data_IF_722058034506
#
_entry.id   IF_722058034506
#
_cell.length_a   1.000
_cell.length_b   1.000
_cell.length_c   1.000
_cell.angle_alpha   90.00
_cell.angle_beta   90.00
_cell.angle_gamma   90.00
#
_symmetry.space_group_name_H-M   'P 1'
#
loop_
_entity.id
_entity.type
_entity.pdbx_description
1 polymer ?
#
# COMPACT_ATOMS: atom_id res chain seq x y z
N UNK A 1 5.75 16.76 -4.09
CA UNK A 1 5.16 15.03 -3.39
C UNK A 1 5.54 14.03 -4.45
N UNK A 2 5.20 14.21 -5.72
CA UNK A 2 5.77 13.16 -6.58
C UNK A 2 6.92 12.51 -6.53
N UNK A 3 8.15 13.83 -6.60
CA UNK A 3 9.64 12.97 -6.23
C UNK A 3 10.26 12.18 -4.88
N UNK A 4 8.71 12.32 -4.50
CA UNK A 4 9.14 10.83 -2.75
C UNK A 4 8.93 9.35 -3.05
N UNK A 5 7.80 9.26 -4.13
CA UNK A 5 7.15 8.10 -4.14
C UNK A 5 8.14 7.34 -4.85
N UNK A 6 9.16 7.81 -5.78
CA UNK A 6 9.65 7.05 -6.44
C UNK A 6 11.27 6.68 -5.61
N UNK A 7 11.16 6.32 -4.79
CA UNK A 7 12.10 5.87 -3.65
C UNK A 7 12.01 4.42 -3.92
N UNK A 8 11.82 3.51 -4.77
CA UNK A 8 12.51 2.66 -5.36
C UNK A 8 13.83 2.45 -5.99
N UNK A 9 14.78 2.29 -5.51
CA UNK A 9 16.38 2.58 -6.32
C UNK A 9 16.08 2.22 -7.50
N UNK A 10 16.30 3.28 -8.13
CA UNK A 10 16.75 3.33 -9.67
C UNK A 10 17.26 2.03 -10.33
N UNK A 11 18.15 1.57 -9.31
CA UNK A 11 19.04 0.01 -9.45
C UNK A 11 18.25 -1.24 -9.52
N UNK A 12 17.07 -0.92 -8.28
CA UNK A 12 15.97 -1.90 -8.77
C UNK A 12 15.42 -2.36 -10.15
N UNK A 13 15.44 -1.56 -10.71
CA UNK A 13 14.08 -1.45 -12.05
C UNK A 13 15.26 -1.48 -13.21
N UNK A 14 16.15 -1.31 -13.12
CA UNK A 14 17.68 -1.50 -14.51
C UNK A 14 17.70 -3.25 -14.26
N UNK A 15 17.84 -3.63 -12.68
CA UNK A 15 17.84 -5.22 -12.75
C UNK A 15 16.70 -5.70 -13.10
N UNK A 16 15.41 -5.30 -13.04
CA UNK A 16 14.76 -5.71 -13.32
C UNK A 16 14.34 -5.76 -15.35
N UNK A 17 14.95 -5.87 -15.91
CA UNK A 17 15.54 -5.45 -17.04
C UNK A 17 16.03 -6.41 -17.17
N UNK A 18 16.53 -6.85 -16.54
CA UNK A 18 17.79 -7.83 -17.36
C UNK A 18 17.45 -9.49 -17.94
N UNK A 19 17.03 -9.92 -16.94
CA UNK A 19 16.15 -11.32 -16.86
C UNK A 19 15.03 -11.55 -17.88
N UNK A 20 15.61 -12.35 -18.90
CA UNK A 20 15.24 -13.22 -20.06
C UNK A 20 14.89 -14.45 -20.24
N UNK A 21 13.60 -14.48 -19.43
CA UNK A 21 12.98 -15.55 -19.71
C UNK A 21 11.59 -15.88 -20.18
N UNK A 22 11.62 -16.78 -21.49
CA UNK A 22 10.77 -17.14 -22.30
C UNK A 22 9.13 -16.87 -22.11
N UNK A 23 8.69 -15.16 -21.98
CA UNK A 23 6.72 -15.56 -21.63
C UNK A 23 6.58 -16.07 -22.92
N UNK A 24 5.44 -16.47 -23.01
CA UNK A 24 4.49 -16.79 -23.58
C UNK A 24 3.59 -15.46 -24.21
N UNK A 25 4.04 -15.54 -25.61
CA UNK A 25 4.27 -14.13 -26.22
C UNK A 25 3.03 -13.96 -26.93
N UNK A 26 2.14 -13.53 -26.59
CA UNK A 26 0.31 -13.35 -27.45
C UNK A 26 0.70 -11.89 -28.36
N UNK A 27 0.18 -12.02 -29.58
CA UNK A 27 -0.04 -11.31 -31.13
C UNK A 27 -1.20 -10.48 -30.14
N UNK A 28 -1.46 -9.35 -30.22
CA UNK A 28 -3.02 -8.48 -30.24
C UNK A 28 -2.59 -7.12 -30.68
N UNK A 29 -3.85 -7.64 -31.98
CA UNK A 29 -3.62 -6.58 -33.10
C UNK A 29 -1.92 -6.25 -33.73
N UNK A 30 -1.40 -7.15 -34.09
CA UNK A 30 0.37 -6.74 -34.73
C UNK A 30 1.09 -6.59 -34.02
N UNK A 31 0.84 -6.54 -32.89
CA UNK A 31 1.96 -6.15 -31.80
C UNK A 31 2.33 -7.64 -30.68
N UNK A 32 3.82 -7.47 -30.77
CA UNK A 32 4.13 -8.88 -29.51
C UNK A 32 4.00 -8.31 -28.09
N UNK A 33 3.07 -8.98 -27.38
CA UNK A 33 2.58 -8.63 -26.29
C UNK A 33 3.33 -10.03 -25.55
N UNK A 34 3.96 -9.44 -23.73
CA UNK A 34 4.49 -10.33 -23.44
C UNK A 34 3.65 -10.25 -21.51
N UNK A 35 3.70 -11.36 -21.28
CA UNK A 35 3.48 -11.44 -19.99
C UNK A 35 4.35 -10.84 -18.70
N UNK A 36 4.10 -9.85 -17.85
CA UNK A 36 5.26 -9.39 -16.74
C UNK A 36 4.05 -8.42 -15.63
N UNK A 37 5.08 -8.65 -14.76
CA UNK A 37 4.65 -7.66 -13.67
C UNK A 37 5.34 -6.67 -13.40
N UNK A 38 3.84 -5.80 -12.98
CA UNK A 38 3.65 -4.62 -13.45
C UNK A 38 3.03 -4.09 -12.07
N UNK A 39 4.05 -2.61 -11.89
CA UNK A 39 3.05 -1.72 -10.49
C UNK A 39 2.53 -0.67 -11.31
N UNK A 40 0.96 -0.21 -11.67
CA UNK A 40 0.45 0.67 -11.72
C UNK A 40 -0.11 1.39 -10.97
N UNK A 41 0.30 2.94 -11.16
CA UNK A 41 -0.09 4.04 -9.96
C UNK A 41 -1.25 4.69 -10.56
N UNK A 42 -1.99 4.80 -9.40
CA UNK A 42 -3.05 5.31 -9.88
C UNK A 42 -4.15 6.45 -8.90
N UNK A 43 -4.82 7.07 -9.38
CA UNK A 43 -5.88 8.04 -8.59
C UNK A 43 -7.65 8.12 -8.72
N UNK A 44 -8.59 8.40 -7.69
CA UNK A 44 -9.84 8.27 -8.22
C UNK A 44 -10.86 9.09 -7.23
N UNK A 45 -11.59 9.52 -7.35
CA UNK A 45 -12.44 10.04 -6.89
C UNK A 45 -13.52 8.63 -6.10
N UNK A 46 -13.37 8.62 -4.95
CA UNK A 46 -14.04 7.70 -4.43
C UNK A 46 -15.93 8.03 -4.45
N UNK A 47 -15.87 9.02 -4.45
CA UNK A 47 -17.90 8.91 -3.77
C UNK A 47 -19.05 8.21 -4.55
N UNK A 48 -18.67 7.75 -6.17
CA UNK A 48 -19.22 6.98 -6.66
C UNK A 48 -19.26 5.63 -6.61
N UNK A 49 -18.50 5.01 -5.81
CA UNK A 49 -17.99 3.89 -5.32
C UNK A 49 -17.82 3.05 -4.23
N UNK A 50 -18.26 1.78 -4.26
CA UNK A 50 -18.26 1.10 -3.05
C UNK A 50 -16.95 0.58 -2.51
N UNK A 51 -16.11 1.35 -2.41
CA UNK A 51 -14.72 1.02 -1.86
C UNK A 51 -13.50 0.66 -3.48
N UNK A 52 -12.47 0.58 -2.46
CA UNK A 52 -11.72 0.07 -4.14
C UNK A 52 -11.53 -1.25 -4.67
N UNK A 53 -11.59 -2.06 -3.56
CA UNK A 53 -11.67 -3.48 -3.24
C UNK A 53 -12.75 -4.31 -4.29
N UNK A 54 -12.42 -5.26 -5.07
CA UNK A 54 -13.25 -6.06 -5.72
C UNK A 54 -14.39 -6.68 -4.59
N UNK A 55 -15.80 -6.58 -5.23
CA UNK A 55 -16.78 -7.82 -3.88
C UNK A 55 -17.45 -7.81 -5.58
N UNK A 56 -17.91 -9.20 -5.52
CA UNK A 56 -18.90 -9.91 -6.85
C UNK A 56 -19.84 -9.68 -6.16
N UNK A 57 -20.31 -9.65 -4.98
CA UNK A 57 -21.77 -9.53 -4.83
C UNK A 57 -22.44 -8.35 -5.07
N UNK A 58 -21.60 -7.12 -5.28
CA UNK A 58 -22.00 -6.17 -6.58
C UNK A 58 -22.08 -5.72 -7.29
N UNK A 59 -22.82 -4.97 -8.02
CA UNK A 59 -22.86 -4.94 -9.48
C UNK A 59 -21.58 -4.60 -10.46
N UNK A 60 -21.53 -4.72 -11.74
CA UNK A 60 -20.46 -4.51 -12.60
C UNK A 60 -19.67 -3.24 -11.91
N UNK A 61 -18.77 -3.02 -12.16
CA UNK A 61 -17.93 -1.72 -12.16
C UNK A 61 -18.26 -0.79 -10.85
N UNK A 62 -18.88 -1.22 -9.70
CA UNK A 62 -19.08 -0.91 -7.83
C UNK A 62 -18.18 -0.47 -7.68
N UNK A 63 -16.63 -0.99 -7.71
CA UNK A 63 -15.59 -0.99 -7.32
C UNK A 63 -14.58 -0.41 -8.02
N UNK A 64 -13.72 0.69 -7.68
CA UNK A 64 -12.18 1.15 -8.78
C UNK A 64 -11.76 -0.01 -8.99
N UNK A 65 -10.79 -1.18 -8.36
CA UNK A 65 -10.53 -2.55 -9.09
C UNK A 65 -11.48 -3.29 -10.20
N UNK A 66 -12.73 -2.73 -10.38
CA UNK A 66 -13.62 -3.38 -11.25
C UNK A 66 -13.09 -2.97 -12.44
N UNK A 67 -13.26 -1.23 -12.35
CA UNK A 67 -13.91 -0.50 -13.68
C UNK A 67 -11.84 -0.68 -14.08
N UNK A 68 -11.29 -0.82 -13.10
CA UNK A 68 -9.34 -0.79 -13.82
C UNK A 68 -9.27 -2.48 -14.63
N UNK A 69 -9.73 -3.27 -14.04
CA UNK A 69 -10.49 -4.63 -14.50
C UNK A 69 -10.63 -4.56 -15.84
N UNK A 70 -11.64 -3.82 -16.13
CA UNK A 70 -12.80 -3.40 -17.28
C UNK A 70 -11.79 -2.69 -18.07
N UNK A 71 -11.41 -1.86 -17.68
CA UNK A 71 -10.80 -0.99 -18.68
C UNK A 71 -9.33 -1.68 -19.22
N UNK A 72 -8.60 -2.28 -18.67
CA UNK A 72 -7.61 -3.46 -19.54
C UNK A 72 -7.64 -4.26 -19.73
N UNK A 73 -8.68 -5.11 -19.72
CA UNK A 73 -9.37 -5.93 -20.19
C UNK A 73 -9.70 -5.52 -22.12
N UNK A 74 -10.16 -4.31 -22.03
CA UNK A 74 -10.78 -3.62 -23.29
C UNK A 74 -9.91 -3.54 -24.19
N UNK A 75 -8.79 -2.70 -23.41
CA UNK A 75 -7.36 -2.59 -24.43
C UNK A 75 -6.60 -3.74 -24.77
N UNK A 76 -6.96 -4.97 -24.07
CA UNK A 76 -6.24 -6.19 -24.66
C UNK A 76 -4.69 -6.54 -24.06
N UNK A 77 -5.05 -5.86 -22.54
CA UNK A 77 -3.65 -5.91 -21.63
C UNK A 77 -3.99 -7.11 -20.66
N UNK A 78 -5.15 -7.52 -20.80
CA UNK A 78 -5.58 -8.94 -19.83
C UNK A 78 -6.33 -9.31 -21.02
N UNK A 79 -5.77 -10.85 -20.95
CA UNK A 79 -6.52 -11.78 -21.79
C UNK A 79 -7.60 -12.56 -21.51
N UNK A 80 -9.21 -12.72 -21.79
CA UNK A 80 -9.95 -13.12 -21.78
C UNK A 80 -10.02 -14.59 -20.65
N UNK A 81 -8.85 -15.36 -20.69
CA UNK A 81 -9.03 -16.69 -19.41
C UNK A 81 -8.89 -15.89 -18.49
N UNK A 82 -7.97 -15.13 -17.68
CA UNK A 82 -8.01 -14.11 -16.92
C UNK A 82 -8.56 -13.12 -16.72
N UNK A 83 -9.52 -12.16 -17.40
CA UNK A 83 -10.52 -11.48 -16.78
C UNK A 83 -11.47 -11.88 -16.03
N UNK A 84 -12.08 -10.85 -15.32
CA UNK A 84 -12.73 -11.56 -14.13
C UNK A 84 -12.27 -12.49 -12.84
N UNK A 85 -10.68 -12.88 -12.95
CA UNK A 85 -9.76 -13.65 -12.14
C UNK A 85 -8.36 -13.13 -11.27
N UNK A 86 -8.79 -12.20 -10.41
CA UNK A 86 -7.55 -11.60 -9.88
C UNK A 86 -6.33 -12.63 -9.72
N UNK A 87 -7.16 -13.54 -9.00
CA UNK A 87 -5.95 -14.35 -8.75
C UNK A 87 -4.82 -14.84 -9.69
N UNK A 88 -5.31 -15.37 -10.99
CA UNK A 88 -4.40 -15.70 -12.36
C UNK A 88 -3.27 -14.96 -12.75
N UNK A 89 -4.10 -13.38 -12.23
CA UNK A 89 -3.32 -12.46 -12.64
C UNK A 89 -2.15 -11.78 -11.54
N UNK A 90 -2.43 -12.51 -9.96
CA UNK A 90 -1.34 -11.87 -8.89
C UNK A 90 -1.84 -10.77 -8.58
N UNK A 91 -2.64 -10.26 -8.39
CA UNK A 91 -3.53 -8.76 -8.31
C UNK A 91 -3.52 -8.24 -6.90
N UNK A 92 -2.67 -7.67 -6.39
CA UNK A 92 -2.09 -6.68 -4.94
C UNK A 92 -2.10 -5.37 -4.82
N UNK A 93 -2.41 -5.21 -3.35
CA UNK A 93 -2.99 -3.73 -3.89
C UNK A 93 -1.94 -3.06 -2.23
N UNK A 94 -1.43 -1.83 -2.55
CA UNK A 94 -0.93 -1.13 -1.25
C UNK A 94 -1.65 -1.07 0.01
N UNK A 95 -3.08 -0.59 -0.47
CA UNK A 95 -3.68 -0.35 0.55
C UNK A 95 -5.61 -0.80 0.08
N UNK A 96 -6.27 -0.82 1.15
CA UNK A 96 -7.86 -0.88 0.81
C UNK A 96 -8.47 0.72 1.47
N UNK A 97 -9.38 1.06 0.37
CA UNK A 97 -10.04 2.43 0.67
C UNK A 97 -11.64 2.04 0.72
N UNK A 98 -12.14 2.16 2.24
CA UNK A 98 -13.81 2.16 2.20
C UNK A 98 -14.00 2.98 1.08
N UNK A 99 -15.93 2.61 1.15
CA UNK A 99 -17.05 3.26 0.36
C UNK A 99 -16.84 5.17 0.86
N UNK A 100 -16.51 5.61 -0.92
CA UNK A 100 -16.35 6.99 -0.60
C UNK A 100 -15.47 7.46 -0.20
N UNK A 101 -14.14 6.92 -0.45
CA UNK A 101 -13.12 7.74 0.34
C UNK A 101 -11.93 7.66 -0.94
N UNK A 102 -11.51 9.02 -1.14
CA UNK A 102 -10.70 9.16 -2.56
C UNK A 102 -9.54 8.76 -2.26
N UNK A 103 -8.87 8.57 -3.02
CA UNK A 103 -7.15 8.29 -3.20
C UNK A 103 -6.38 8.74 -4.46
N UNK A 104 -5.27 9.56 -4.68
CA UNK A 104 -4.52 10.32 -5.38
C UNK A 104 -3.24 9.29 -5.94
N UNK A 105 -2.80 8.43 -4.73
CA UNK A 105 -1.83 7.26 -5.30
C UNK A 105 -1.55 5.74 -5.10
N UNK A 106 -2.48 5.82 -5.23
CA UNK A 106 -2.78 4.01 -4.85
C UNK A 106 -2.43 3.28 -5.34
N UNK A 107 -1.39 2.55 -5.24
CA UNK A 107 -0.55 1.40 -6.35
C UNK A 107 -1.28 -0.17 -6.11
N UNK A 108 -1.18 -0.77 -7.51
CA UNK A 108 -1.72 -2.03 -7.71
C UNK A 108 -0.60 -2.68 -8.05
N UNK A 109 -0.74 -3.78 -8.18
CA UNK A 109 0.20 -4.41 -8.43
C UNK A 109 -0.28 -5.89 -9.45
N UNK A 110 0.31 -6.08 -10.14
CA UNK A 110 -0.25 -7.71 -11.54
C UNK A 110 0.03 -7.94 -12.39
N UNK A 111 -0.14 -9.41 -12.49
CA UNK A 111 0.66 -9.71 -14.52
C UNK A 111 -0.22 -9.34 -15.30
N UNK A 112 -0.15 -8.63 -16.30
CA UNK A 112 -0.86 -8.28 -17.53
C UNK A 112 0.17 -8.37 -19.02
N UNK A 113 -0.48 -8.52 -19.92
CA UNK A 113 0.58 -8.68 -21.37
C UNK A 113 0.81 -6.48 -21.47
N UNK A 114 2.23 -6.74 -21.80
CA UNK A 114 2.69 -5.53 -22.11
C UNK A 114 3.47 -5.55 -23.14
N UNK A 115 3.16 -4.76 -24.02
CA UNK A 115 4.44 -4.32 -24.99
C UNK A 115 5.92 -3.96 -24.62
N UNK A 116 7.10 -5.20 -24.74
CA UNK A 116 8.14 -4.55 -24.01
C UNK A 116 9.04 -3.77 -24.95
N UNK A 117 8.79 -3.69 -25.91
CA UNK A 117 9.49 -2.77 -27.12
C UNK A 117 9.10 -1.10 -26.72
N UNK A 118 8.25 -0.87 -25.54
CA UNK A 118 8.16 0.43 -25.40
C UNK A 118 9.16 0.97 -24.07
N UNK A 119 9.31 -0.56 -22.91
CA UNK A 119 10.03 0.03 -21.59
C UNK A 119 11.39 -0.03 -23.00
N UNK A 120 11.62 -1.34 -23.43
CA UNK A 120 13.60 -1.37 -23.95
C UNK A 120 13.70 -0.76 -24.88
N UNK A 121 13.26 -0.32 -26.34
CA UNK A 121 13.49 0.03 -26.86
C UNK A 121 13.25 1.66 -27.58
N UNK A 122 12.10 2.45 -26.78
CA UNK A 122 11.32 3.35 -26.85
C UNK A 122 12.10 4.10 -25.84
N UNK A 123 12.04 3.35 -24.72
CA UNK A 123 12.39 4.03 -23.55
C UNK A 123 11.51 4.89 -22.48
N UNK A 124 9.68 4.16 -22.31
CA UNK A 124 9.40 4.26 -21.42
C UNK A 124 9.20 3.90 -20.38
N UNK A 125 10.76 4.00 -19.48
CA UNK A 125 10.55 3.39 -18.14
C UNK A 125 9.31 3.53 -17.23
N UNK A 126 8.69 4.66 -17.53
CA UNK A 126 7.70 4.80 -16.49
C UNK A 126 5.88 4.25 -16.95
N UNK A 127 5.89 4.04 -18.59
CA UNK A 127 5.06 2.93 -19.31
C UNK A 127 3.50 4.03 -18.86
N UNK A 128 4.07 5.25 -19.35
CA UNK A 128 2.94 6.59 -19.49
C UNK A 128 2.17 5.52 -20.99
N UNK A 129 3.00 5.19 -21.94
CA UNK A 129 2.19 4.89 -23.12
C UNK A 129 0.63 3.64 -22.72
N UNK A 130 1.37 2.98 -21.68
CA UNK A 130 0.09 1.76 -21.35
C UNK A 130 -0.97 2.49 -20.16
N UNK A 131 -0.74 3.37 -19.17
CA UNK A 131 -1.03 4.45 -18.95
C UNK A 131 -2.39 5.04 -19.31
N UNK A 132 -1.99 5.71 -20.67
CA UNK A 132 -2.65 6.46 -21.54
C UNK A 132 -3.65 5.89 -22.29
N UNK A 133 -3.04 4.45 -22.95
CA UNK A 133 -4.09 3.58 -23.14
C UNK A 133 -5.24 2.93 -22.66
N UNK A 134 -5.33 2.67 -21.11
CA UNK A 134 -5.94 2.26 -20.09
C UNK A 134 -6.79 3.33 -19.82
N UNK A 135 -6.08 5.03 -19.81
CA UNK A 135 -7.07 6.15 -19.43
C UNK A 135 -8.17 6.37 -20.38
N UNK A 136 -8.34 6.43 -21.74
CA UNK A 136 -8.73 6.29 -22.69
C UNK A 136 -10.55 5.11 -22.57
N UNK A 137 -10.16 4.21 -21.84
CA UNK A 137 -10.87 3.35 -21.49
C UNK A 137 -12.08 3.40 -20.14
N UNK A 138 -11.43 4.63 -19.08
CA UNK A 138 -11.45 5.12 -17.96
C UNK A 138 -12.38 6.11 -17.40
N UNK A 139 -13.17 5.66 -16.54
CA UNK A 139 -14.19 6.69 -16.40
C UNK A 139 -13.00 8.36 -15.75
N UNK A 140 -14.35 9.53 -15.74
CA UNK A 140 -13.47 10.41 -15.71
C UNK A 140 -12.78 10.93 -14.35
N UNK A 141 -14.06 10.23 -13.17
CA UNK A 141 -12.99 9.98 -12.01
C UNK A 141 -11.81 9.14 -11.75
N UNK A 142 -11.21 8.70 -12.43
CA UNK A 142 -10.47 7.36 -12.08
C UNK A 142 -8.65 7.67 -13.30
N UNK A 143 -8.00 7.60 -13.03
CA UNK A 143 -6.66 7.98 -13.87
C UNK A 143 -5.57 7.13 -13.35
N UNK A 144 -5.35 6.50 -13.94
CA UNK A 144 -3.74 5.56 -14.24
C UNK A 144 -2.39 6.63 -14.43
N UNK A 145 -1.82 6.80 -13.82
CA UNK A 145 -0.76 7.97 -13.87
C UNK A 145 0.53 7.18 -14.68
N UNK A 146 0.78 6.05 -13.84
CA UNK A 146 2.23 4.79 -14.56
C UNK A 146 2.04 3.55 -14.69
N UNK A 147 2.97 2.79 -15.61
CA UNK A 147 2.50 1.28 -15.68
C UNK A 147 4.00 0.70 -15.57
N UNK A 148 4.76 0.72 -14.67
CA UNK A 148 6.08 0.78 -14.45
C UNK A 148 6.61 -1.40 -14.10
N UNK A 149 6.94 -1.55 -15.39
CA UNK A 149 7.54 -2.46 -15.09
C UNK A 149 8.04 -3.01 -13.40
N UNK A 150 8.03 -4.39 -12.96
CA UNK A 150 8.78 -4.62 -11.65
C UNK A 150 8.96 -6.01 -11.89
N UNK A 151 10.02 -6.45 -10.46
CA UNK A 151 10.29 -7.78 -10.18
C UNK A 151 9.20 -8.98 -10.35
N UNK A 152 9.42 -9.71 -10.41
CA UNK A 152 8.26 -11.05 -10.51
C UNK A 152 7.48 -11.63 -9.41
N UNK A 153 8.66 -10.96 -7.99
CA UNK A 153 8.09 -11.04 -6.56
C UNK A 153 7.23 -10.19 -5.72
N UNK A 154 7.27 -8.97 -6.99
CA UNK A 154 6.52 -7.75 -6.32
C UNK A 154 5.10 -7.97 -5.91
N UNK A 155 4.92 -7.33 -4.82
CA UNK A 155 3.89 -7.35 -3.94
C UNK A 155 3.56 -6.26 -3.42
N UNK A 156 2.20 -5.59 -3.86
CA UNK A 156 1.94 -4.02 -3.63
C UNK A 156 1.63 -3.92 -1.76
N UNK A 157 0.89 -4.99 -1.20
CA UNK A 157 0.99 -4.86 0.37
C UNK A 157 2.29 -4.89 0.89
N UNK A 158 2.79 -5.84 0.64
CA UNK A 158 4.42 -6.06 1.59
C UNK A 158 5.30 -5.49 1.15
N UNK A 159 5.11 -4.38 -0.42
CA UNK A 159 6.46 -3.92 -0.75
C UNK A 159 6.04 -2.46 0.00
N UNK A 160 4.62 -1.88 0.61
CA UNK A 160 4.42 -0.79 1.16
C UNK A 160 4.88 -0.57 2.57
N UNK A 161 5.35 0.38 2.74
CA UNK A 161 6.05 0.69 3.89
C UNK A 161 5.03 1.66 4.67
N UNK A 162 5.25 2.73 3.99
CA UNK A 162 4.13 3.33 4.81
C UNK A 162 2.74 4.23 3.75
N UNK A 163 1.86 4.23 4.65
CA UNK A 163 0.46 5.36 3.57
C UNK A 163 0.41 6.52 4.44
N UNK A 164 0.37 7.71 3.71
CA UNK A 164 -0.27 8.84 4.18
C UNK A 164 -1.61 9.18 3.55
N UNK A 165 -2.29 9.93 4.53
CA UNK A 165 -3.50 10.03 4.47
C UNK A 165 -3.86 11.42 4.68
N UNK A 166 -4.64 12.21 3.98
CA UNK A 166 -4.73 13.89 4.14
C UNK A 166 -6.49 13.80 4.34
N UNK A 167 -6.96 14.43 5.14
CA UNK A 167 -8.28 14.64 5.65
C UNK A 167 -8.76 16.12 5.83
N UNK A 168 -9.26 16.52 4.35
CA UNK A 168 -10.28 17.33 3.97
C UNK A 168 -11.38 17.72 5.56
N UNK A 169 -11.32 18.73 6.54
CA UNK A 169 -12.08 18.95 7.47
C UNK A 169 -12.85 20.91 6.99
N UNK A 170 -14.43 20.85 7.22
CA UNK A 170 -14.89 21.98 7.53
C UNK A 170 -14.36 22.73 8.37
N UNK A 171 -13.67 23.74 8.68
CA UNK A 171 -13.58 24.49 9.63
C UNK A 171 -14.25 24.90 10.97
N UNK A 172 -15.58 24.49 10.81
CA UNK A 172 -16.83 24.64 11.83
C UNK A 172 -16.90 23.35 12.61
N UNK A 173 -16.29 22.25 12.43
CA UNK A 173 -16.03 21.16 13.04
C UNK A 173 -15.11 21.58 14.25
N UNK A 174 -13.85 22.25 14.03
CA UNK A 174 -13.40 22.80 15.24
C UNK A 174 -14.16 24.46 15.77
N UNK A 175 -15.05 24.75 15.63
CA UNK A 175 -15.34 25.83 15.93
C UNK A 175 -14.69 27.16 15.77
N UNK A 176 -13.86 27.15 14.32
CA UNK A 176 -13.28 27.85 14.01
C UNK A 176 -14.08 28.95 12.87
N UNK A 177 -14.03 30.44 13.23
CA UNK A 177 -14.39 31.55 12.76
C UNK A 177 -13.52 32.00 11.48
N UNK A 178 -12.50 31.47 11.13
CA UNK A 178 -11.34 32.10 10.10
C UNK A 178 -11.44 33.31 9.99
N UNK A 179 -11.26 33.73 11.16
CA UNK A 179 -11.37 35.76 11.28
C UNK A 179 -9.90 35.98 11.78
N UNK A 180 -8.97 35.09 12.15
CA UNK A 180 -7.63 34.93 12.29
C UNK A 180 -7.53 35.84 14.23
N UNK A 181 -8.64 35.59 14.95
CA UNK A 181 -9.00 35.75 16.17
C UNK A 181 -7.68 34.84 16.85
N UNK A 182 -7.49 35.44 17.93
CA UNK A 182 -6.77 34.67 19.34
C UNK A 182 -7.60 32.95 19.59
N UNK A 183 -8.51 33.63 19.54
CA UNK A 183 -9.95 31.95 19.96
C UNK A 183 -9.29 30.99 18.73
N UNK A 184 -9.39 31.35 17.57
CA UNK A 184 -8.95 30.21 16.61
C UNK A 184 -7.67 29.54 16.93
N UNK A 185 -6.39 30.61 17.20
CA UNK A 185 -5.40 30.29 17.16
C UNK A 185 -5.66 29.15 18.42
N UNK A 186 -5.82 29.46 19.44
CA UNK A 186 -5.98 28.82 20.52
C UNK A 186 -6.66 27.20 20.27
N UNK A 187 -7.60 27.44 19.72
CA UNK A 187 -8.13 26.02 19.39
C UNK A 187 -7.29 24.75 18.46
N UNK A 188 -6.79 25.81 17.22
CA UNK A 188 -6.20 25.24 16.18
C UNK A 188 -4.93 24.23 17.37
N UNK A 189 -4.18 25.14 18.28
CA UNK A 189 -3.32 24.71 18.76
C UNK A 189 -3.38 23.63 19.72
N UNK A 190 -4.73 23.86 20.34
CA UNK A 190 -5.13 22.51 21.45
C UNK A 190 -5.78 20.88 20.22
N UNK A 191 -5.80 21.40 19.21
CA UNK A 191 -6.24 20.27 18.11
C UNK A 191 -4.75 19.44 18.00
N UNK A 192 -3.92 20.59 17.59
CA UNK A 192 -2.43 19.83 16.93
C UNK A 192 -2.08 18.87 17.98
N UNK A 193 -1.70 19.22 19.77
CA UNK A 193 -1.57 18.84 20.65
C UNK A 193 -2.08 17.55 21.05
N UNK A 194 -3.60 17.76 20.66
CA UNK A 194 -4.13 16.27 20.62
C UNK A 194 -4.17 15.38 19.38
N UNK A 195 -3.73 15.68 18.25
CA UNK A 195 -3.16 14.62 17.38
C UNK A 195 -1.58 14.45 17.69
N UNK A 196 -0.82 15.42 17.94
CA UNK A 196 0.61 14.89 18.27
C UNK A 196 0.52 13.98 19.15
N UNK A 197 -0.59 13.73 20.49
CA UNK A 197 -0.76 12.49 21.19
C UNK A 197 -0.80 11.06 20.77
N UNK A 198 -1.22 10.85 19.04
CA UNK A 198 -1.34 9.96 18.47
C UNK A 198 0.18 9.46 17.77
N UNK A 199 0.93 10.53 17.88
CA UNK A 199 2.03 9.93 17.19
C UNK A 199 3.28 8.80 18.15
N UNK A 200 3.59 7.90 18.08
CA UNK A 200 4.79 6.92 18.30
C UNK A 200 4.39 5.48 18.06
N UNK A 201 5.29 4.69 18.32
CA UNK A 201 4.64 3.37 17.53
C UNK A 201 4.20 2.28 18.85
N UNK A 202 4.11 2.64 20.53
CA UNK A 202 3.69 2.41 21.59
C UNK A 202 2.54 2.88 21.76
N UNK A 203 2.08 3.24 21.23
CA UNK A 203 0.05 2.99 21.72
C UNK A 203 -0.86 2.56 21.31
N UNK A 204 -1.31 1.88 21.64
CA UNK A 204 -2.73 0.92 21.63
C UNK A 204 -4.23 1.79 21.04
N UNK A 205 -4.07 1.00 19.20
CA UNK A 205 -5.00 1.40 18.75
C UNK A 205 -6.41 0.95 18.69
N UNK A 206 -6.66 -0.43 19.47
CA UNK A 206 -7.51 -0.80 19.44
C UNK A 206 -9.31 -0.37 19.83
N UNK A 207 -9.46 0.84 20.43
CA UNK A 207 -10.92 1.66 20.48
C UNK A 207 -11.29 2.64 19.40
N UNK A 208 -10.24 2.31 18.23
CA UNK A 208 -10.72 3.58 16.94
C UNK A 208 -10.31 2.25 16.16
N UNK A 209 -11.00 1.26 16.18
CA UNK A 209 -11.08 0.01 15.01
C UNK A 209 -12.43 -0.61 15.38
N UNK A 210 -12.91 -1.15 14.90
CA UNK A 210 -14.16 -1.88 15.18
C UNK A 210 -13.92 -3.24 16.25
N UNK A 211 -15.25 -3.75 16.88
CA UNK A 211 -14.39 -4.61 18.19
C UNK A 211 -14.50 -6.08 18.04
N UNK A 212 -14.93 -6.20 16.69
CA UNK A 212 -14.94 -7.80 16.02
C UNK A 212 -13.53 -8.47 15.18
N UNK A 213 -12.78 -7.33 15.45
CA UNK A 213 -11.10 -7.39 15.09
C UNK A 213 -10.10 -8.01 16.53
N UNK A 214 -11.14 -8.03 17.41
CA UNK A 214 -10.05 -8.25 18.85
C UNK A 214 -10.96 -9.41 19.94
N UNK A 215 -11.79 -9.22 19.37
CA UNK A 215 -12.42 -10.25 20.51
C UNK A 215 -12.24 -11.54 20.10
N UNK A 216 -11.55 -12.37 21.26
CA UNK A 216 -11.28 -13.98 21.43
C UNK A 216 -12.89 -14.56 20.79
N UNK A 217 -12.09 -15.24 19.60
CA UNK A 217 -13.61 -16.17 19.29
C UNK A 217 -13.75 -16.10 17.31
N UNK A 218 -13.40 -14.68 17.06
CA UNK A 218 -13.13 -14.32 15.42
C UNK A 218 -11.76 -14.96 14.63
N UNK A 219 -11.80 -16.16 14.36
CA UNK A 219 -11.32 -16.85 13.14
C UNK A 219 -9.77 -16.14 12.98
N UNK A 220 -8.96 -16.99 13.95
CA UNK A 220 -7.28 -17.42 13.30
C UNK A 220 -6.65 -16.28 13.23
N UNK A 221 -6.46 -15.05 13.67
CA UNK A 221 -5.63 -13.97 13.80
C UNK A 221 -4.98 -13.75 15.08
N UNK A 222 -4.02 -14.74 15.10
CA UNK A 222 -2.35 -14.32 16.23
C UNK A 222 -2.24 -12.98 15.54
N UNK A 223 -2.28 -11.87 16.16
CA UNK A 223 -1.22 -10.81 16.31
C UNK A 223 -0.26 -11.06 16.87
N UNK A 224 0.64 -11.67 15.85
CA UNK A 224 2.33 -11.68 16.60
C UNK A 224 2.58 -10.24 16.32
N UNK A 225 3.06 -9.23 17.24
CA UNK A 225 3.21 -7.92 17.52
C UNK A 225 4.58 -7.88 17.61
N UNK A 226 5.51 -8.21 16.36
CA UNK A 226 6.55 -7.54 16.25
C UNK A 226 7.21 -6.98 16.99
N UNK A 227 7.66 -6.66 17.66
CA UNK A 227 8.53 -5.85 18.99
C UNK A 227 9.84 -5.60 18.08
N UNK A 228 9.95 -4.62 17.15
CA UNK A 228 11.14 -3.79 16.42
C UNK A 228 12.00 -4.18 17.28
N UNK A 229 13.03 -4.92 17.20
CA UNK A 229 14.35 -5.09 17.74
C UNK A 229 15.34 -3.57 18.04
N UNK A 230 15.52 -2.85 19.02
CA UNK A 230 16.39 -1.21 18.43
C UNK A 230 17.75 -2.00 18.06
N UNK A 231 17.89 -1.24 17.03
CA UNK A 231 19.58 -0.92 16.74
C UNK A 231 20.33 -1.02 17.55
N UNK A 232 21.56 -1.92 17.78
CA UNK A 232 22.67 -1.57 18.96
C UNK A 232 23.42 -0.71 18.17
N UNK A 233 23.49 0.79 18.92
CA UNK A 233 24.14 1.94 19.20
C UNK A 233 25.46 1.28 19.34
N UNK A 234 26.73 1.13 18.67
CA UNK A 234 28.09 0.67 18.82
C UNK A 234 28.81 2.24 19.55
N UNK A 235 28.60 1.87 20.98
CA UNK A 235 29.52 2.52 22.00
C UNK A 235 30.45 1.90 22.63
N UNK A 236 31.78 2.31 21.97
CA UNK A 236 33.25 1.97 22.61
C UNK A 236 33.31 1.78 24.18
N UNK A 237 34.54 0.96 24.86
CA UNK A 237 34.57 1.25 25.83
C UNK A 237 34.84 1.94 26.66
N UNK A 238 34.33 1.66 27.98
CA UNK A 238 34.62 2.88 29.00
C UNK A 238 34.29 2.15 30.83
N UNK A 239 35.02 1.52 31.72
CA UNK A 239 35.35 0.69 32.30
C UNK A 239 34.43 0.58 33.59
N UNK A 240 34.28 -0.01 33.85
CA UNK A 240 33.24 -0.73 35.34
C UNK A 240 34.23 -0.39 36.19
N UNK A 241 33.75 0.06 37.46
CA UNK A 241 34.30 -0.37 38.98
C UNK A 241 33.64 -1.44 39.26
N UNK A 242 34.37 -2.32 40.14
CA UNK A 242 34.28 -3.59 41.34
C UNK A 242 33.34 -3.26 42.30
N UNK A 243 32.21 -3.81 42.77
CA UNK A 243 31.99 -3.79 44.08
C UNK A 243 30.59 -4.43 44.29
N UNK A 244 30.04 -5.76 44.63
CA UNK A 244 30.64 -6.24 46.23
C UNK A 244 29.45 -7.56 45.79
N UNK A 245 29.71 -8.85 45.86
CA UNK A 245 29.25 -10.43 46.27
C UNK A 245 28.39 -10.35 47.50
N UNK A 246 27.22 -10.79 47.70
CA UNK A 246 26.68 -11.57 48.65
C UNK A 246 25.86 -11.97 48.72
N UNK A 247 26.23 -13.65 48.35
CA UNK A 247 25.27 -14.97 47.45
C UNK A 247 24.78 -15.49 49.11
N UNK A 248 23.73 -16.46 48.99
CA UNK A 248 23.01 -17.42 49.41
C UNK A 248 21.29 -17.20 49.07
N UNK A 249 20.47 -18.44 48.45
CA UNK A 249 21.22 -20.03 48.36
C UNK A 249 19.56 -20.59 48.99
N UNK A 250 18.66 -20.86 48.24
CA UNK A 250 17.72 -21.30 48.45
C UNK A 250 18.03 -23.20 47.90
N UNK A 251 17.74 -23.83 48.97
CA UNK A 251 17.60 -25.41 48.93
C UNK A 251 16.29 -25.17 48.96
N UNK A 252 15.74 -26.73 48.05
CA UNK A 252 14.68 -27.41 48.23
C UNK A 252 14.38 -28.75 48.68
N UNK A 253 14.04 -29.33 49.64
CA UNK A 253 14.03 -30.76 50.09
C UNK A 253 13.07 -31.17 51.14
N UNK A 254 12.24 -31.46 51.11
CA UNK A 254 11.70 -32.99 50.26
C UNK A 254 10.60 -33.48 51.21
N UNK A 255 9.88 -34.34 50.57
CA UNK A 255 8.40 -34.98 50.31
C UNK A 255 8.46 -35.91 51.95
N UNK A 256 6.93 -35.98 52.08
CA UNK A 256 6.68 -37.00 52.87
C UNK A 256 5.89 -36.39 54.45
N UNK A 257 4.25 -36.61 54.81
CA UNK A 257 3.55 -37.61 54.63
C UNK A 257 2.06 -36.96 54.55
#
# INVERSE_FOLDING_TARGET
LIKKMVGAKIDDIEQACSHVDNPEAEEVNGKKLCKRTVAIHSGYVGTGYKGSSVNRTLGDDATVEQVLESAMFKTGLISESNFGHFSKIRWSRASRTDKGVHSLGTVMGLRMLIDEDLYLREGDVEGLRHADLINEHLPEGVRVFSVQKVNKKFDARHYCQDRTYEYYLPASMLDLKCDGSDEDVIRLERFRAALKSFEGASKAFHNYTRFSAYTEGSGNTQYSGHRLKRPREAEGEQQRPEEARMGEGVEKEKEVE
#
